data_IF_437924707598
#
_entry.id   IF_437924707598
#
_cell.length_a   1.000
_cell.length_b   1.000
_cell.length_c   1.000
_cell.angle_alpha   90.00
_cell.angle_beta   90.00
_cell.angle_gamma   90.00
#
_symmetry.space_group_name_H-M   'P 1'
#
loop_
_entity.id
_entity.type
_entity.pdbx_description
1 polymer ?
#
# COMPACT_ATOMS: atom_id res chain seq x y z
N UNK A 1 17.79 34.85 4.14
CA UNK A 1 18.21 33.76 3.64
C UNK A 1 17.26 32.29 3.43
N UNK A 2 15.92 31.87 2.76
CA UNK A 2 15.04 31.08 3.03
C UNK A 2 16.19 29.62 2.82
N UNK A 3 15.03 28.75 4.36
CA UNK A 3 15.61 27.26 4.61
C UNK A 3 15.54 26.61 3.45
N UNK A 4 15.13 26.63 1.78
CA UNK A 4 15.92 25.66 0.99
C UNK A 4 17.55 26.40 0.33
N UNK A 5 17.43 27.72 0.48
CA UNK A 5 19.09 28.06 0.29
C UNK A 5 20.11 27.21 1.05
N UNK A 6 19.36 27.04 2.23
CA UNK A 6 20.63 27.14 3.62
C UNK A 6 20.50 24.99 2.99
N UNK A 7 19.74 24.46 3.04
CA UNK A 7 19.60 23.20 2.88
C UNK A 7 20.65 22.76 1.11
N UNK A 8 20.32 23.66 0.51
CA UNK A 8 20.63 23.12 -0.73
C UNK A 8 22.59 23.49 -0.96
N UNK A 9 23.17 24.75 0.21
CA UNK A 9 24.17 24.50 0.35
C UNK A 9 25.16 23.64 1.31
N UNK A 10 23.61 23.43 2.41
CA UNK A 10 24.56 22.25 3.17
C UNK A 10 25.12 20.84 3.01
N UNK A 11 24.47 20.03 2.04
CA UNK A 11 25.87 19.24 1.56
C UNK A 11 27.47 19.39 1.18
N UNK A 12 27.48 20.55 0.45
CA UNK A 12 28.64 21.70 -0.08
C UNK A 12 29.63 21.39 1.51
N UNK A 13 29.01 21.82 2.18
CA UNK A 13 29.85 22.48 3.61
C UNK A 13 29.85 21.32 4.70
N UNK A 14 29.38 20.16 4.63
CA UNK A 14 29.03 19.35 5.28
C UNK A 14 30.31 18.48 4.16
N UNK A 15 30.54 17.87 3.01
CA UNK A 15 31.30 17.30 2.15
C UNK A 15 32.92 18.25 2.60
N UNK A 16 33.16 19.26 2.67
CA UNK A 16 33.67 20.00 2.78
C UNK A 16 34.32 20.09 4.29
N UNK A 17 33.58 19.95 5.09
CA UNK A 17 33.78 19.44 7.05
C UNK A 17 34.76 18.63 7.07
N UNK A 18 34.36 17.02 6.39
CA UNK A 18 34.47 15.80 6.45
C UNK A 18 35.38 15.23 5.62
N UNK A 19 36.30 16.24 4.63
CA UNK A 19 36.96 15.49 3.64
C UNK A 19 38.38 15.69 4.53
N UNK A 20 39.02 14.56 4.48
CA UNK A 20 40.11 14.30 5.07
C UNK A 20 40.08 13.77 6.53
N UNK A 21 38.70 13.64 6.85
CA UNK A 21 38.87 12.76 8.07
C UNK A 21 38.52 11.14 7.97
N UNK A 22 39.74 9.99 7.80
CA UNK A 22 39.25 8.34 7.54
C UNK A 22 38.90 7.50 8.52
N UNK A 23 37.71 7.75 8.86
CA UNK A 23 36.83 7.08 10.53
C UNK A 23 35.99 6.19 9.77
N UNK A 24 36.06 4.72 9.67
CA UNK A 24 35.10 3.91 9.45
C UNK A 24 33.63 4.20 9.62
N UNK A 25 32.51 4.40 8.38
CA UNK A 25 30.96 4.56 8.49
C UNK A 25 30.92 5.86 8.36
N UNK A 26 31.89 6.82 7.43
CA UNK A 26 32.34 8.21 6.23
C UNK A 26 31.17 7.58 5.26
N UNK A 27 30.85 6.54 4.73
CA UNK A 27 30.09 6.26 3.59
C UNK A 27 28.73 6.69 3.84
N UNK A 28 28.38 6.49 5.36
CA UNK A 28 26.90 6.61 5.52
C UNK A 28 26.16 8.35 4.89
N UNK A 29 27.60 9.13 5.43
CA UNK A 29 27.38 10.72 4.71
C UNK A 29 27.42 11.04 3.13
N UNK A 30 27.73 9.69 2.44
CA UNK A 30 27.72 10.07 0.98
C UNK A 30 25.75 10.03 0.73
N UNK A 31 25.13 9.34 1.60
CA UNK A 31 23.43 9.51 1.53
C UNK A 31 23.21 11.17 1.62
N UNK A 32 23.92 11.73 2.46
CA UNK A 32 23.82 13.21 2.60
C UNK A 32 23.68 14.11 1.01
N UNK A 33 24.29 13.47 0.14
CA UNK A 33 24.28 14.15 -1.64
C UNK A 33 23.32 13.68 -1.96
N UNK A 34 22.33 13.01 -1.57
CA UNK A 34 20.75 12.92 -1.97
C UNK A 34 20.05 14.63 -1.64
N UNK A 35 20.45 15.10 -0.16
CA UNK A 35 20.10 16.77 -0.13
C UNK A 35 20.47 17.88 -1.41
N UNK A 36 21.32 17.25 -1.83
CA UNK A 36 21.36 18.16 -3.20
C UNK A 36 20.21 17.80 -4.06
N UNK A 37 19.80 16.84 -3.93
CA UNK A 37 18.04 17.25 -4.95
C UNK A 37 16.87 18.00 -4.46
N UNK A 38 17.44 18.11 -3.10
CA UNK A 38 16.66 19.90 -2.89
C UNK A 38 16.69 20.90 -3.46
N UNK A 39 18.29 21.16 -4.45
CA UNK A 39 18.46 22.21 -5.42
C UNK A 39 17.35 22.24 -6.60
N UNK A 40 16.53 21.24 -6.85
CA UNK A 40 15.49 21.32 -7.77
C UNK A 40 14.20 22.13 -6.95
N UNK A 41 14.00 22.59 -6.09
CA UNK A 41 13.25 23.33 -5.45
C UNK A 41 14.09 24.69 -5.43
N UNK A 42 14.75 24.76 -5.57
CA UNK A 42 15.51 26.11 -6.37
C UNK A 42 15.11 27.09 -7.97
N UNK A 43 15.41 26.00 -8.77
CA UNK A 43 14.22 26.08 -9.77
C UNK A 43 13.15 26.23 -9.99
N UNK A 44 12.33 25.07 -9.57
CA UNK A 44 10.94 25.59 -9.31
C UNK A 44 10.18 26.45 -8.30
N UNK A 45 11.13 27.49 -7.80
CA UNK A 45 10.50 28.75 -6.87
C UNK A 45 9.34 29.05 -6.91
N UNK A 46 8.87 29.61 -8.47
CA UNK A 46 7.39 29.97 -8.49
C UNK A 46 6.38 28.93 -8.78
N UNK A 47 6.71 27.89 -8.92
CA UNK A 47 5.62 26.59 -9.02
C UNK A 47 5.49 25.84 -7.83
N UNK A 48 6.64 26.17 -6.82
CA UNK A 48 6.26 25.57 -5.23
C UNK A 48 5.42 26.51 -4.43
N UNK A 49 5.52 28.52 -5.15
CA UNK A 49 5.05 28.96 -4.61
C UNK A 49 3.56 28.68 -5.02
N UNK A 50 2.83 28.37 -6.19
CA UNK A 50 1.43 28.43 -6.73
C UNK A 50 1.52 26.76 -5.84
N UNK A 51 2.05 26.20 -5.82
CA UNK A 51 1.21 24.88 -4.98
C UNK A 51 1.55 24.64 -3.72
N UNK A 52 1.89 25.26 -3.25
CA UNK A 52 1.78 25.40 -1.83
C UNK A 52 0.85 26.23 -1.65
N UNK A 53 -0.08 27.24 -1.76
CA UNK A 53 -0.79 28.48 -1.96
C UNK A 53 -1.91 27.34 -2.03
N UNK A 54 -2.34 26.72 -3.04
CA UNK A 54 -3.40 25.86 -3.63
C UNK A 54 -3.44 24.74 -2.53
N UNK A 55 -2.47 24.30 -2.07
CA UNK A 55 -1.94 23.07 -0.82
C UNK A 55 -2.92 23.75 0.38
N UNK A 56 -2.06 24.50 1.01
CA UNK A 56 -2.79 25.32 1.94
C UNK A 56 -4.15 25.56 1.58
N UNK A 57 -5.12 26.55 0.32
CA UNK A 57 -6.08 26.72 0.74
C UNK A 57 -7.02 25.27 0.64
N UNK A 58 -6.47 24.07 -0.10
CA UNK A 58 -7.55 22.49 -0.25
C UNK A 58 -7.29 21.75 0.94
N UNK A 59 -6.47 22.55 2.13
CA UNK A 59 -6.05 21.68 3.39
C UNK A 59 -7.60 21.64 4.18
N UNK A 60 -7.99 22.39 4.49
CA UNK A 60 -9.62 21.71 5.23
C UNK A 60 -10.18 20.79 4.46
N UNK A 61 -10.37 20.65 3.22
CA UNK A 61 -11.00 19.48 2.66
C UNK A 61 -10.16 18.22 2.94
N UNK A 62 -9.18 18.53 2.72
CA UNK A 62 -8.33 16.68 2.13
C UNK A 62 -8.15 16.55 4.18
N UNK A 63 -8.13 17.35 4.87
CA UNK A 63 -7.60 17.05 6.26
C UNK A 63 -9.32 16.10 6.63
N UNK A 64 -10.65 16.91 6.12
CA UNK A 64 -11.75 16.25 6.75
C UNK A 64 -11.70 14.89 5.55
N UNK A 65 -11.08 14.78 4.77
CA UNK A 65 -11.10 13.59 3.74
C UNK A 65 -10.35 12.44 4.34
N UNK A 66 -9.02 12.84 5.15
CA UNK A 66 -8.45 12.09 5.68
C UNK A 66 -8.91 11.10 6.68
N UNK A 67 -9.74 12.11 7.60
CA UNK A 67 -10.34 11.56 8.61
C UNK A 67 -11.42 10.39 8.57
N UNK A 68 -12.22 11.34 7.61
CA UNK A 68 -13.45 9.66 7.21
C UNK A 68 -12.97 8.36 6.60
N UNK A 69 -11.53 8.67 5.81
CA UNK A 69 -11.12 7.40 5.17
C UNK A 69 -10.32 6.90 5.65
N UNK A 70 -9.63 7.41 7.03
CA UNK A 70 -9.28 6.72 8.24
C UNK A 70 -10.06 5.89 9.45
N UNK A 71 -11.49 6.41 9.51
CA UNK A 71 -12.12 5.78 10.11
C UNK A 71 -12.73 4.32 9.20
N UNK A 72 -12.72 4.89 8.00
CA UNK A 72 -13.32 3.56 6.66
C UNK A 72 -12.30 2.28 7.27
N UNK A 73 -10.73 2.96 6.84
CA UNK A 73 -10.12 1.73 7.24
C UNK A 73 -9.72 1.04 7.94
N UNK A 74 -9.93 1.77 9.27
CA UNK A 74 -10.20 0.64 10.71
C UNK A 74 -10.94 -0.37 10.65
N UNK A 75 -12.88 0.58 10.15
CA UNK A 75 -13.88 -0.25 10.01
C UNK A 75 -13.29 -1.70 9.10
N UNK A 76 -12.70 -0.84 7.73
CA UNK A 76 -12.18 -2.67 6.65
C UNK A 76 -11.77 -3.01 7.39
N UNK A 77 -10.47 -2.85 7.94
CA UNK A 77 -9.75 -3.46 8.53
C UNK A 77 -10.10 -4.42 9.86
N UNK A 78 -11.21 -4.32 10.78
CA UNK A 78 -11.57 -5.21 11.52
C UNK A 78 -12.45 -6.27 11.01
N UNK A 79 -13.93 -5.50 9.83
CA UNK A 79 -14.21 -6.77 9.04
C UNK A 79 -13.13 -7.78 8.33
N UNK A 80 -12.19 -7.51 7.70
CA UNK A 80 -11.13 -8.47 6.95
C UNK A 80 -11.03 -8.92 8.30
N UNK A 81 -10.34 -8.71 9.19
CA UNK A 81 -9.36 -9.48 10.64
C UNK A 81 -10.57 -10.40 10.73
N UNK A 82 -11.54 -10.47 11.25
CA UNK A 82 -13.13 -11.07 11.90
C UNK A 82 -12.80 -12.11 10.10
N UNK A 83 -13.33 -11.87 9.81
CA UNK A 83 -13.51 -12.52 8.40
C UNK A 83 -12.18 -14.02 7.79
N UNK A 84 -10.83 -13.37 7.82
CA UNK A 84 -9.57 -13.72 7.38
C UNK A 84 -8.98 -14.81 8.62
N UNK A 85 -9.00 -14.30 9.97
CA UNK A 85 -8.48 -14.63 10.77
C UNK A 85 -8.36 -16.06 11.11
N UNK A 86 -9.47 -16.89 10.57
CA UNK A 86 -9.48 -18.72 11.08
C UNK A 86 -9.93 -18.58 12.40
N UNK A 87 -8.37 -19.93 12.93
CA UNK A 87 -9.02 -20.74 14.07
C UNK A 87 -7.84 -20.72 14.79
N UNK A 88 -8.13 -20.14 16.32
CA UNK A 88 -7.17 -20.35 16.99
C UNK A 88 -6.60 -21.44 17.45
N UNK A 89 -5.16 -21.78 17.19
CA UNK A 89 -4.48 -22.70 18.09
C UNK A 89 -3.55 -22.76 19.33
N UNK A 90 -4.08 -23.18 20.20
CA UNK A 90 -3.61 -22.83 21.57
C UNK A 90 -2.02 -23.84 21.42
N UNK A 91 -1.72 -24.16 21.42
CA UNK A 91 -0.38 -24.52 20.91
C UNK A 91 0.65 -24.06 20.50
N UNK A 92 0.10 -22.87 19.56
CA UNK A 92 1.17 -21.96 19.23
C UNK A 92 0.96 -20.35 19.47
N UNK A 93 -0.24 -20.33 20.15
CA UNK A 93 -0.48 -18.93 20.91
C UNK A 93 -0.92 -18.46 19.62
N UNK A 94 -1.84 -18.37 18.48
CA UNK A 94 -1.71 -18.12 16.74
C UNK A 94 -3.10 -18.40 16.30
N UNK A 95 -3.27 -17.46 15.90
CA UNK A 95 -4.76 -17.42 14.66
C UNK A 95 -4.22 -18.30 13.25
N UNK A 96 -4.84 -19.58 13.19
CA UNK A 96 -4.65 -20.08 12.26
C UNK A 96 -5.18 -20.05 10.87
N UNK A 97 -4.58 -20.45 9.32
CA UNK A 97 -5.68 -20.83 8.88
C UNK A 97 -5.24 -22.27 7.86
N UNK A 98 -6.15 -22.77 6.90
CA UNK A 98 -5.63 -24.06 6.29
C UNK A 98 -4.64 -23.24 4.90
N UNK A 99 -3.70 -23.76 4.80
CA UNK A 99 -2.65 -23.31 3.73
C UNK A 99 -2.73 -23.96 2.35
N UNK A 100 -2.54 -25.85 2.85
CA UNK A 100 -2.42 -26.68 1.71
C UNK A 100 -2.37 -27.97 2.22
N UNK A 101 -3.22 -28.82 1.42
CA UNK A 101 -2.65 -30.16 1.74
C UNK A 101 -1.61 -31.04 1.18
N UNK A 102 -1.22 -32.11 2.06
CA UNK A 102 -0.09 -32.68 2.13
C UNK A 102 -0.48 -34.18 1.81
N UNK A 103 -0.48 -34.87 0.61
CA UNK A 103 -0.99 -36.03 0.25
C UNK A 103 0.41 -36.94 -0.17
N UNK A 104 -0.04 -38.09 0.90
CA UNK A 104 1.31 -39.54 0.78
C UNK A 104 0.48 -40.37 -0.33
N UNK A 105 1.35 -40.42 -1.46
CA UNK A 105 1.46 -41.85 -2.26
C UNK A 105 2.19 -42.71 -2.04
N UNK A 106 1.35 -43.79 -1.85
CA UNK A 106 2.70 -45.37 -1.83
C UNK A 106 2.91 -45.94 -3.25
N UNK A 107 4.01 -45.73 -4.06
CA UNK A 107 4.24 -46.71 -5.12
C UNK A 107 4.67 -48.56 -4.76
N UNK A 108 3.84 -49.05 -5.43
CA UNK A 108 3.84 -50.38 -5.57
C UNK A 108 4.82 -50.91 -7.03
N UNK A 109 5.82 -51.03 -6.33
CA UNK A 109 6.50 -51.55 -7.88
C UNK A 109 6.19 -53.40 -8.13
N UNK A 110 5.37 -53.27 -9.53
CA UNK A 110 5.49 -54.38 -10.09
C UNK A 110 5.34 -53.92 -11.57
N UNK A 111 6.48 -53.35 -12.26
CA UNK A 111 6.77 -53.16 -13.47
C UNK A 111 7.82 -52.31 -13.64
N UNK A 112 8.86 -52.13 -14.93
CA UNK A 112 9.95 -51.30 -14.81
C UNK A 112 9.00 -49.72 -15.72
N UNK A 113 9.29 -48.60 -15.49
CA UNK A 113 9.53 -47.54 -16.01
C UNK A 113 8.08 -47.61 -16.66
N UNK A 114 6.97 -47.49 -16.38
CA UNK A 114 5.85 -46.55 -16.23
C UNK A 114 5.22 -46.12 -15.35
N UNK A 115 5.65 -44.98 -14.34
CA UNK A 115 4.46 -44.61 -13.11
C UNK A 115 3.41 -44.27 -14.07
N UNK A 116 2.47 -45.59 -13.58
CA UNK A 116 1.04 -45.84 -14.39
C UNK A 116 0.59 -44.42 -14.26
N UNK A 117 0.00 -44.04 -15.20
CA UNK A 117 -0.80 -42.70 -15.58
C UNK A 117 -2.39 -42.70 -14.45
N UNK A 118 -2.63 -43.94 -13.82
CA UNK A 118 -4.11 -44.08 -13.68
C UNK A 118 -3.92 -43.87 -12.19
N UNK A 119 -2.28 -43.69 -11.87
CA UNK A 119 -2.41 -43.63 -10.10
C UNK A 119 -1.75 -42.02 -10.24
N UNK A 120 -2.90 -41.27 -10.81
CA UNK A 120 -2.94 -39.83 -10.89
C UNK A 120 -3.73 -39.55 -9.69
N UNK A 121 -3.21 -39.74 -8.21
CA UNK A 121 -3.27 -39.30 -7.52
C UNK A 121 -2.79 -38.10 -7.41
N UNK A 122 -3.33 -36.77 -7.45
CA UNK A 122 -3.06 -35.10 -7.43
C UNK A 122 -3.17 -34.42 -8.68
N UNK A 123 -3.63 -34.61 -9.75
CA UNK A 123 -4.00 -33.94 -10.50
C UNK A 123 -5.52 -33.29 -10.76
N UNK A 124 -5.87 -32.83 -9.69
CA UNK A 124 -7.02 -32.03 -9.22
C UNK A 124 -6.73 -30.40 -9.70
N UNK A 125 -7.67 -30.49 -10.94
CA UNK A 125 -7.52 -29.64 -11.91
C UNK A 125 -6.04 -29.48 -12.96
N UNK A 126 -6.27 -29.43 -13.82
CA UNK A 126 -4.81 -29.20 -15.30
C UNK A 126 -4.37 -27.69 -14.80
N UNK A 127 -4.92 -26.94 -14.63
CA UNK A 127 -4.60 -25.41 -14.38
C UNK A 127 -3.62 -25.58 -12.91
N UNK A 128 -4.03 -26.02 -11.90
CA UNK A 128 -2.79 -26.10 -10.56
C UNK A 128 -2.68 -27.68 -9.74
N UNK A 129 -1.67 -28.27 -10.88
CA UNK A 129 -0.83 -29.37 -10.62
C UNK A 129 -0.61 -29.03 -8.88
N UNK A 130 -0.60 -30.43 -7.92
CA UNK A 130 0.28 -30.35 -6.59
C UNK A 130 1.36 -30.69 -7.04
N UNK A 131 2.22 -30.03 -6.36
CA UNK A 131 3.72 -30.12 -5.98
C UNK A 131 4.37 -31.12 -5.49
N UNK A 132 5.76 -31.99 -6.37
CA UNK A 132 6.19 -32.83 -5.26
C UNK A 132 6.92 -32.13 -4.46
N UNK A 133 6.91 -32.74 -3.01
CA UNK A 133 7.54 -31.87 -2.06
C UNK A 133 9.04 -32.67 -1.46
N UNK A 134 8.53 -33.86 -1.04
CA UNK A 134 9.63 -34.74 -0.70
C UNK A 134 9.41 -36.24 -0.56
N UNK A 135 10.78 -37.44 -0.76
CA UNK A 135 10.55 -38.68 -0.60
C UNK A 135 10.16 -38.68 0.72
N UNK A 136 9.51 -40.20 1.01
CA UNK A 136 9.43 -40.50 2.49
C UNK A 136 10.44 -41.31 3.07
N UNK A 137 10.34 -42.39 3.78
CA UNK A 137 11.48 -42.83 5.03
C UNK A 137 11.76 -44.12 3.67
N UNK A 138 10.45 -44.72 3.27
CA UNK A 138 10.57 -45.92 2.55
C UNK A 138 10.60 -45.52 0.88
N UNK A 139 11.44 -45.89 -0.10
CA UNK A 139 11.73 -45.95 -1.03
C UNK A 139 10.49 -46.03 -1.94
N UNK A 140 9.40 -46.46 -1.51
CA UNK A 140 7.95 -46.88 -1.89
C UNK A 140 6.89 -45.35 -1.79
N UNK A 141 7.52 -44.21 -0.99
CA UNK A 141 6.84 -43.44 0.13
C UNK A 141 6.98 -41.52 -0.64
N UNK A 142 6.23 -41.14 -1.38
CA UNK A 142 6.38 -39.56 -1.66
C UNK A 142 5.25 -38.55 -1.18
N UNK A 143 5.61 -36.80 -0.93
CA UNK A 143 4.90 -36.65 -0.39
C UNK A 143 4.26 -35.63 -1.74
N UNK A 144 3.40 -34.89 -1.51
CA UNK A 144 2.88 -34.02 -2.52
C UNK A 144 2.38 -33.07 -1.86
N UNK A 145 2.40 -31.60 -2.30
CA UNK A 145 1.76 -30.20 -1.72
C UNK A 145 0.50 -30.18 -2.65
N UNK A 146 -0.56 -30.30 -2.24
CA UNK A 146 -1.47 -29.64 -3.00
C UNK A 146 -2.22 -28.24 -2.65
N UNK A 147 -2.86 -27.40 -3.51
CA UNK A 147 -3.16 -26.03 -3.14
C UNK A 147 -4.83 -26.21 -2.16
N UNK A 148 -4.22 -25.38 -1.31
CA UNK A 148 -6.09 -25.26 -0.45
C UNK A 148 -7.27 -25.78 -1.21
N UNK A 149 -7.05 -25.31 -2.86
CA UNK A 149 -8.28 -25.48 -3.66
C UNK A 149 -8.72 -26.66 -4.19
N UNK A 150 -7.45 -27.46 -3.88
CA UNK A 150 -7.54 -28.88 -4.32
C UNK A 150 -9.17 -29.70 -3.70
N UNK A 151 -9.88 -30.59 -4.80
CA UNK A 151 -10.76 -31.50 -4.09
C UNK A 151 -10.16 -32.98 -3.33
N UNK A 152 -10.70 -32.52 -1.79
CA UNK A 152 -10.69 -33.94 -0.95
C UNK A 152 -10.61 -35.05 -1.19
N UNK A 153 -9.57 -35.98 -1.54
CA UNK A 153 -9.16 -37.42 -1.28
C UNK A 153 -8.89 -37.21 0.52
N UNK A 154 -9.66 -38.82 0.79
CA UNK A 154 -9.39 -39.04 2.21
C UNK A 154 -8.11 -39.38 2.45
N UNK A 155 -6.75 -39.06 1.92
CA UNK A 155 -5.42 -39.68 1.80
C UNK A 155 -4.57 -38.76 2.06
N UNK A 156 -5.06 -37.11 2.65
CA UNK A 156 -4.25 -36.05 2.26
C UNK A 156 -4.43 -35.42 3.80
N UNK A 157 -3.51 -35.20 4.29
CA UNK A 157 -3.77 -34.21 5.76
C UNK A 157 -4.02 -32.37 4.81
N UNK A 158 -3.95 -32.30 6.35
CA UNK A 158 -4.82 -30.70 6.89
C UNK A 158 -3.15 -29.74 7.01
N UNK A 159 -2.95 -29.13 6.42
CA UNK A 159 -1.72 -28.44 6.58
C UNK A 159 -1.93 -26.56 7.46
N UNK A 160 -1.87 -26.30 8.28
CA UNK A 160 -2.41 -24.94 9.07
C UNK A 160 -0.94 -24.03 9.12
N UNK A 161 -1.11 -23.06 8.56
CA UNK A 161 0.14 -22.60 8.90
C UNK A 161 -0.92 -20.80 9.67
N UNK A 162 -0.10 -20.37 10.07
CA UNK A 162 -0.09 -19.18 11.08
C UNK A 162 -1.26 -17.73 9.66
N UNK A 163 -2.19 -17.45 10.35
CA UNK A 163 -2.59 -16.30 9.72
C UNK A 163 -1.70 -14.92 9.44
N UNK A 164 -1.89 -14.43 8.27
CA UNK A 164 -1.15 -12.71 8.13
C UNK A 164 -2.06 -11.92 8.97
N UNK A 165 -3.86 -12.66 8.81
CA UNK A 165 -4.35 -11.84 9.94
C UNK A 165 -4.33 -11.83 10.59
N UNK A 166 -3.92 -11.89 11.70
CA UNK A 166 -3.57 -11.80 13.13
C UNK A 166 -4.05 -11.23 14.33
N UNK A 167 -3.68 -9.60 13.69
CA UNK A 167 -4.24 -8.60 14.40
C UNK A 167 -4.73 -7.78 13.82
N UNK A 168 -5.78 -6.33 14.27
CA UNK A 168 -5.99 -5.45 13.35
C UNK A 168 -5.17 -4.55 12.83
N UNK A 169 -4.09 -4.26 13.44
CA UNK A 169 -3.34 -3.23 13.00
C UNK A 169 -2.23 -4.00 11.60
N UNK A 170 -1.88 -4.99 12.19
CA UNK A 170 -1.37 -6.03 10.95
C UNK A 170 -2.63 -5.97 9.98
N UNK A 171 -3.88 -5.97 9.92
CA UNK A 171 -4.40 -5.98 8.74
C UNK A 171 -4.81 -4.77 7.89
N UNK A 172 -4.69 -3.72 9.20
CA UNK A 172 -4.75 -2.37 8.83
C UNK A 172 -3.13 -2.13 7.94
N UNK A 173 -2.52 -2.56 7.70
CA UNK A 173 -1.48 -2.58 6.55
C UNK A 173 -1.84 -3.16 5.60
N UNK A 174 -2.70 -4.35 5.31
CA UNK A 174 -2.92 -5.13 3.95
C UNK A 174 -4.11 -4.13 3.45
N UNK A 175 -5.35 -3.45 4.41
CA UNK A 175 -6.09 -2.36 3.57
C UNK A 175 -4.88 -1.35 3.29
N UNK A 176 -4.69 -0.84 4.16
CA UNK A 176 -3.83 0.35 2.97
C UNK A 176 -3.50 0.10 1.84
N UNK A 177 -2.46 -0.81 1.76
CA UNK A 177 -1.57 -1.11 0.55
C UNK A 177 -2.95 -2.01 -0.67
N UNK A 178 -3.50 -2.43 -0.26
CA UNK A 178 -5.15 -2.49 -1.38
C UNK A 178 -5.48 -1.46 -1.95
N UNK A 179 -5.77 -0.26 -0.53
CA UNK A 179 -6.88 0.73 -1.35
C UNK A 179 -6.06 1.44 -1.99
N UNK A 180 -4.78 1.21 -1.91
CA UNK A 180 -3.36 2.42 -2.85
C UNK A 180 -3.45 1.11 -3.73
N UNK A 181 -4.03 0.26 -4.05
CA UNK A 181 -4.13 -0.63 -5.55
C UNK A 181 -2.44 -0.98 -5.30
N UNK A 182 -1.73 -1.10 -4.71
CA UNK A 182 -0.15 -1.60 -4.71
C UNK A 182 0.28 -2.68 -4.80
N UNK A 183 -0.97 -3.48 -3.82
CA UNK A 183 -0.68 -4.94 -3.97
C UNK A 183 0.55 -5.90 -3.73
N UNK A 184 0.80 -5.87 -3.14
CA UNK A 184 1.93 -6.74 -3.15
C UNK A 184 2.16 -7.80 -3.13
N UNK A 185 1.03 -9.05 -2.88
CA UNK A 185 0.76 -10.21 -3.09
C UNK A 185 1.08 -11.27 -2.08
N UNK A 186 1.87 -10.69 -1.16
CA UNK A 186 2.37 -11.36 0.38
C UNK A 186 1.00 -12.12 0.81
N UNK A 187 0.09 -10.77 1.16
CA UNK A 187 -0.91 -11.49 1.90
C UNK A 187 -2.26 -11.08 0.89
N UNK A 188 -3.38 -12.12 1.17
CA UNK A 188 -4.73 -12.15 0.50
C UNK A 188 -5.48 -13.02 1.39
N UNK A 189 -7.02 -13.02 1.13
CA UNK A 189 -8.10 -13.00 1.59
C UNK A 189 -8.18 -14.45 0.83
N UNK A 190 -8.57 -15.63 1.70
CA UNK A 190 -8.52 -17.22 0.99
C UNK A 190 -10.12 -17.50 0.65
N UNK A 191 -10.33 -16.82 2.06
CA UNK A 191 -12.13 -17.34 1.98
C UNK A 191 -13.28 -16.23 1.18
N UNK A 192 -14.27 -17.12 0.77
CA UNK A 192 -15.02 -16.45 0.40
C UNK A 192 -15.38 -14.66 0.72
N UNK A 193 -15.89 -14.59 1.93
CA UNK A 193 -16.44 -13.60 2.79
C UNK A 193 -15.29 -12.53 2.79
N UNK A 194 -13.65 -12.81 3.25
CA UNK A 194 -12.91 -12.11 2.95
C UNK A 194 -12.42 -11.16 1.47
N UNK A 195 -12.32 -12.06 0.66
CA UNK A 195 -12.75 -11.88 -1.03
C UNK A 195 -13.79 -11.09 -1.19
N UNK A 196 -14.79 -10.61 -0.85
CA UNK A 196 -15.89 -10.28 -0.88
C UNK A 196 -15.53 -8.77 0.05
N UNK A 197 -14.98 -8.66 1.73
CA UNK A 197 -14.56 -7.44 1.60
C UNK A 197 -13.76 -6.72 0.80
N UNK A 198 -12.56 -7.54 0.33
CA UNK A 198 -11.57 -7.44 -0.12
C UNK A 198 -11.84 -6.50 -1.46
N UNK A 199 -13.18 -6.78 -2.71
CA UNK A 199 -13.94 -6.43 -3.09
C UNK A 199 -13.96 -4.83 -2.96
N UNK A 200 -15.07 -4.83 -1.46
CA UNK A 200 -15.52 -3.45 -1.36
C UNK A 200 -14.45 -2.37 -1.15
N UNK A 201 -13.03 -2.83 -0.25
CA UNK A 201 -11.95 -1.95 0.46
C UNK A 201 -11.54 -1.51 -0.69
N UNK A 202 -11.34 -2.61 -2.02
CA UNK A 202 -10.51 -2.01 -3.12
C UNK A 202 -11.51 -0.78 -4.19
N UNK A 203 -13.08 -1.07 -4.19
CA UNK A 203 -14.06 0.02 -5.10
C UNK A 203 -13.59 1.08 -4.31
N UNK A 204 -13.77 1.45 -2.99
CA UNK A 204 -13.34 2.35 -2.00
C UNK A 204 -12.45 3.19 -1.77
N UNK A 205 -11.30 2.25 -2.07
CA UNK A 205 -10.24 2.99 -2.26
C UNK A 205 -9.61 3.72 -3.81
N UNK A 206 -10.45 3.21 -4.48
CA UNK A 206 -10.35 4.23 -5.89
C UNK A 206 -11.18 5.33 -5.47
N UNK A 207 -12.20 5.68 -5.07
CA UNK A 207 -12.83 6.40 -4.83
C UNK A 207 -12.48 7.14 -3.79
N UNK A 208 -11.79 6.97 -2.85
CA UNK A 208 -11.19 8.04 -1.86
C UNK A 208 -9.74 8.60 -2.31
N UNK A 209 -9.14 7.74 -3.60
CA UNK A 209 -8.17 7.93 -4.03
C UNK A 209 -8.59 9.52 -5.34
N UNK A 210 -9.95 9.37 -5.82
CA UNK A 210 -9.91 10.12 -6.93
C UNK A 210 -10.06 11.48 -6.27
N UNK A 211 -10.63 11.55 -4.80
CA UNK A 211 -11.07 12.83 -4.28
C UNK A 211 -9.82 13.74 -3.87
N UNK A 212 -8.54 13.41 -3.38
CA UNK A 212 -7.59 14.65 -3.78
C UNK A 212 -7.21 15.26 -4.58
N UNK A 213 -7.08 14.17 -5.53
CA UNK A 213 -6.78 14.13 -6.55
C UNK A 213 -7.56 15.03 -7.81
N UNK A 214 -8.86 15.41 -7.84
CA UNK A 214 -9.81 16.01 -8.08
C UNK A 214 -9.78 17.54 -7.42
N UNK A 215 -9.44 17.62 -6.06
CA UNK A 215 -9.92 18.51 -5.43
C UNK A 215 -8.50 19.19 -5.26
N UNK A 216 -7.36 19.05 -5.33
CA UNK A 216 -5.99 19.52 -5.87
C UNK A 216 -6.37 20.06 -6.83
N UNK A 217 -6.47 19.31 -7.79
CA UNK A 217 -6.64 19.71 -9.36
C UNK A 217 -7.32 20.77 -10.09
N UNK A 218 -8.52 20.78 -9.18
CA UNK A 218 -9.44 21.97 -9.68
C UNK A 218 -8.84 23.65 -8.69
N UNK A 219 -8.69 23.05 -7.75
CA UNK A 219 -7.99 24.41 -7.11
C UNK A 219 -6.61 24.99 -7.34
N UNK A 220 -5.90 24.10 -8.00
CA UNK A 220 -4.93 24.66 -8.49
C UNK A 220 -4.90 24.90 -10.58
N UNK A 221 -6.01 24.68 -10.91
CA UNK A 221 -6.86 25.30 -11.97
C UNK A 221 -7.18 27.12 -11.49
N UNK A 222 -7.96 27.41 -10.61
CA UNK A 222 -8.39 28.26 -10.20
C UNK A 222 -7.56 29.09 -9.67
N UNK A 223 -6.12 28.59 -9.33
CA UNK A 223 -5.52 29.75 -8.82
C UNK A 223 -4.55 30.16 -10.17
N UNK A 224 -3.86 28.67 -10.98
CA UNK A 224 -3.57 29.25 -11.78
C UNK A 224 -4.49 30.22 -13.31
N UNK A 225 -5.63 30.33 -13.15
CA UNK A 225 -6.55 31.14 -13.97
C UNK A 225 -6.16 32.49 -13.75
N UNK A 226 -6.16 32.40 -12.25
CA UNK A 226 -5.94 33.63 -11.29
C UNK A 226 -4.92 34.75 -12.09
N UNK A 227 -3.26 33.72 -11.93
CA UNK A 227 -2.34 34.27 -12.46
C UNK A 227 -2.08 35.04 -13.60
N UNK A 228 -2.77 34.18 -14.48
CA UNK A 228 -2.48 34.37 -15.52
C UNK A 228 -3.76 35.62 -16.04
N UNK A 229 -4.84 35.67 -15.18
CA UNK A 229 -5.69 36.65 -15.45
C UNK A 229 -5.13 38.03 -14.85
N UNK A 230 -4.41 37.85 -13.96
CA UNK A 230 -4.07 39.14 -13.02
C UNK A 230 -2.56 39.57 -14.09
N UNK A 231 -1.99 38.61 -14.62
CA UNK A 231 -0.71 38.88 -16.12
C UNK A 231 -1.06 39.47 -17.08
N UNK A 232 -2.65 39.23 -17.83
CA UNK A 232 -2.91 39.62 -18.99
C UNK A 232 -4.27 40.75 -18.36
N UNK A 233 -3.89 41.29 -17.58
CA UNK A 233 -4.87 43.09 -16.82
C UNK A 233 -3.86 43.95 -17.12
N UNK A 234 -4.32 45.30 -17.85
CA UNK A 234 -3.13 46.07 -18.14
C UNK A 234 -2.65 46.66 -16.64
N UNK A 235 -1.67 47.23 -16.77
CA UNK A 235 -1.30 47.97 -15.37
C UNK A 235 -2.60 49.40 -15.52
N UNK A 236 -3.02 48.91 -14.36
CA UNK A 236 -3.76 50.52 -13.96
C UNK A 236 -2.85 51.52 -13.09
N UNK A 237 -2.58 52.24 -13.64
CA UNK A 237 -1.95 53.61 -12.68
C UNK A 237 -2.28 53.69 -11.18
N UNK A 238 -1.95 53.69 -10.90
CA UNK A 238 -2.05 53.85 -9.34
C UNK A 238 -2.87 55.03 -8.91
N UNK A 239 -4.31 55.02 -8.51
CA UNK A 239 -5.40 56.13 -8.00
C UNK A 239 -6.06 55.33 -7.52
N UNK A 240 -6.31 55.10 -6.05
CA UNK A 240 -7.83 55.01 -5.11
C UNK A 240 -7.96 53.89 -4.59
N UNK A 241 -7.66 54.26 -3.38
CA UNK A 241 -7.90 53.28 -1.94
C UNK A 241 -9.11 53.04 -2.50
N UNK A 242 -9.11 51.55 -2.34
CA UNK A 242 -10.45 50.75 -1.40
C UNK A 242 -9.45 49.62 -0.73
N UNK A 243 -10.23 49.81 0.58
CA UNK A 243 -9.66 48.37 1.35
C UNK A 243 -9.77 46.74 1.21
N UNK A 244 -9.06 46.09 0.86
CA UNK A 244 -10.01 44.68 1.25
C UNK A 244 -10.21 44.25 2.31
N UNK A 245 -12.18 44.83 2.83
CA UNK A 245 -11.95 44.17 3.48
C UNK A 245 -12.27 42.51 3.63
N UNK A 246 -11.78 42.12 5.32
CA UNK A 246 -11.39 40.84 5.46
C UNK A 246 -13.10 40.34 5.69
N UNK A 247 -13.48 39.36 4.90
CA UNK A 247 -14.89 38.65 5.21
C UNK A 247 -15.23 38.32 6.17
N UNK A 248 -15.43 39.02 7.38
CA UNK A 248 -16.43 38.73 8.50
C UNK A 248 -17.86 38.26 8.18
N UNK A 249 -18.29 37.55 8.05
CA UNK A 249 -19.82 37.28 8.43
C UNK A 249 -21.34 38.21 7.46
N UNK A 250 -21.47 36.99 6.90
CA UNK A 250 -23.27 37.17 6.20
C UNK A 250 -23.55 35.86 5.77
N UNK A 251 -24.14 34.77 6.82
CA UNK A 251 -25.29 35.03 7.64
C UNK A 251 -26.81 34.79 6.96
N UNK A 252 -27.80 33.60 7.52
CA UNK A 252 -28.93 33.76 7.48
C UNK A 252 -29.46 32.29 7.59
N UNK A 253 -29.86 32.15 8.61
CA UNK A 253 -30.88 32.39 9.25
C UNK A 253 -32.13 33.10 8.74
N UNK A 254 -32.75 32.85 7.55
CA UNK A 254 -34.50 33.22 7.39
C UNK A 254 -35.45 31.57 7.34
N UNK A 255 -36.42 32.18 8.59
CA UNK A 255 -37.59 31.31 8.28
C UNK A 255 -37.85 29.85 8.52
#
# INVERSE_FOLDING_TARGET
MNVIDILAITPFFVEAALAGLEIPGLAVFRVVRLVRVFRLFKVSRGSIAVFSITLHRSAKPLYMLIFFTSIAMVLSSSLMYYAERGKYDEARGAWTRLSHYECRITVRTSAPTTVDANHSIASGNPDVPCRFDSQGDSEYEAYFICPYTFMRTDECDKIYEVSPFSSIPGTFWWCLVTMTTVGYGDVYPTQWVGKLVGMIVFMMGILVIALPITLIGSNFSNVYQKLVLDAEAPAKDEDGIEDVKTPESQQKVEK
#
